data_IF_137613544800
#
_entry.id   IF_137613544800
#
_cell.length_a   1.000
_cell.length_b   1.000
_cell.length_c   1.000
_cell.angle_alpha   90.00
_cell.angle_beta   90.00
_cell.angle_gamma   90.00
#
_symmetry.space_group_name_H-M   'P 1'
#
loop_
_entity.id
_entity.type
_entity.pdbx_description
1 polymer ?
#
# COMPACT_ATOMS: atom_id res chain seq x y z
N UNK A 1 19.61 -83.36 -79.16
CA UNK A 1 18.92 -82.94 -77.95
C UNK A 1 20.07 -82.27 -76.72
N UNK A 2 20.28 -83.52 -76.24
CA UNK A 2 21.41 -83.26 -74.97
C UNK A 2 22.48 -82.61 -75.41
N UNK A 3 23.13 -82.03 -75.89
CA UNK A 3 24.05 -81.36 -76.47
C UNK A 3 24.03 -79.40 -76.29
N UNK A 4 22.66 -79.39 -76.81
CA UNK A 4 22.19 -78.13 -77.17
C UNK A 4 21.55 -78.06 -75.60
N UNK A 5 21.19 -78.47 -74.73
CA UNK A 5 21.00 -78.23 -73.19
C UNK A 5 21.85 -77.97 -72.40
N UNK A 6 23.06 -78.62 -72.73
CA UNK A 6 24.14 -78.65 -72.07
C UNK A 6 24.60 -77.06 -72.25
N UNK A 7 24.69 -76.47 -73.44
CA UNK A 7 25.03 -75.49 -74.09
C UNK A 7 24.44 -74.01 -73.60
N UNK A 8 23.20 -74.19 -73.34
CA UNK A 8 22.14 -73.14 -72.68
C UNK A 8 22.34 -72.87 -71.06
N UNK A 9 22.78 -73.88 -70.61
CA UNK A 9 23.39 -74.32 -69.24
C UNK A 9 24.24 -73.61 -69.37
N UNK A 10 25.23 -73.62 -69.50
CA UNK A 10 27.13 -73.40 -69.52
C UNK A 10 26.87 -71.67 -70.14
N UNK A 11 25.71 -71.10 -71.12
CA UNK A 11 25.80 -69.74 -71.18
C UNK A 11 24.50 -69.24 -69.65
N UNK A 12 23.71 -69.56 -69.49
CA UNK A 12 22.81 -69.50 -68.05
C UNK A 12 24.29 -69.05 -67.14
N UNK A 13 24.90 -70.27 -66.73
CA UNK A 13 26.08 -70.05 -65.82
C UNK A 13 26.70 -69.03 -65.82
N UNK A 14 27.30 -69.07 -66.94
CA UNK A 14 28.03 -67.94 -67.68
C UNK A 14 27.54 -66.36 -66.93
N UNK A 15 26.44 -66.49 -67.73
CA UNK A 15 25.46 -65.30 -67.71
C UNK A 15 25.20 -65.08 -66.17
N UNK A 16 24.64 -65.64 -64.83
CA UNK A 16 24.89 -65.77 -63.95
C UNK A 16 26.17 -65.35 -63.15
N UNK A 17 27.29 -65.63 -63.50
CA UNK A 17 28.63 -65.28 -63.10
C UNK A 17 28.73 -64.08 -63.24
N UNK A 18 28.19 -63.37 -64.46
CA UNK A 18 29.14 -62.25 -65.18
C UNK A 18 27.84 -61.18 -64.14
N UNK A 19 26.33 -61.50 -64.02
CA UNK A 19 25.84 -60.45 -62.92
C UNK A 19 26.25 -60.55 -61.69
N UNK A 20 26.76 -61.66 -61.11
CA UNK A 20 27.29 -62.20 -59.97
C UNK A 20 28.68 -60.94 -59.75
N UNK A 21 28.98 -61.04 -61.06
CA UNK A 21 30.62 -60.30 -60.80
C UNK A 21 30.17 -58.58 -60.74
N UNK A 22 29.22 -58.29 -61.74
CA UNK A 22 28.45 -56.81 -61.67
C UNK A 22 28.12 -56.49 -60.38
N UNK A 23 27.53 -58.00 -59.71
CA UNK A 23 26.77 -56.93 -58.40
C UNK A 23 28.08 -56.86 -57.28
N UNK A 24 28.92 -57.71 -57.17
CA UNK A 24 29.85 -57.81 -56.86
C UNK A 24 30.89 -56.27 -56.58
N UNK A 25 30.80 -55.99 -57.90
CA UNK A 25 31.67 -54.72 -58.23
C UNK A 25 30.49 -53.70 -58.01
N UNK A 26 29.60 -53.82 -58.34
CA UNK A 26 28.31 -52.82 -57.38
C UNK A 26 28.51 -52.90 -55.84
N UNK A 27 28.80 -54.44 -55.54
CA UNK A 27 29.24 -53.95 -53.68
C UNK A 27 30.24 -53.36 -53.57
N UNK A 28 31.33 -53.61 -53.98
CA UNK A 28 32.91 -53.09 -53.62
C UNK A 28 32.90 -51.70 -54.43
N UNK A 29 31.91 -51.11 -54.92
CA UNK A 29 31.95 -49.82 -55.96
C UNK A 29 30.67 -48.81 -54.85
N UNK A 30 29.64 -49.26 -55.04
CA UNK A 30 28.60 -48.73 -53.91
C UNK A 30 28.80 -48.77 -52.43
N UNK A 31 29.81 -49.29 -51.68
CA UNK A 31 30.18 -49.58 -50.45
C UNK A 31 30.79 -48.48 -49.84
N UNK A 32 31.01 -47.51 -51.36
CA UNK A 32 31.33 -45.91 -50.42
C UNK A 32 30.25 -45.36 -50.36
N UNK A 33 30.59 -44.88 -48.70
CA UNK A 33 29.72 -43.96 -47.61
C UNK A 33 28.81 -43.08 -48.22
N UNK A 34 29.38 -42.70 -49.34
CA UNK A 34 28.70 -41.08 -50.36
C UNK A 34 27.25 -41.31 -50.98
N UNK A 35 27.28 -42.32 -51.51
CA UNK A 35 26.14 -42.81 -52.58
C UNK A 35 24.80 -43.22 -51.21
N UNK A 36 25.29 -43.58 -50.08
CA UNK A 36 23.40 -43.80 -49.21
C UNK A 36 23.45 -42.96 -48.61
N UNK A 37 23.86 -41.85 -48.67
CA UNK A 37 23.22 -40.43 -48.36
C UNK A 37 22.33 -39.79 -49.13
N UNK A 38 22.30 -40.07 -50.24
CA UNK A 38 21.45 -39.62 -51.01
C UNK A 38 19.94 -39.84 -51.23
N UNK A 39 19.04 -39.50 -51.29
CA UNK A 39 17.61 -39.98 -51.49
C UNK A 39 17.58 -41.49 -53.20
N UNK A 40 18.14 -41.01 -53.76
CA UNK A 40 18.13 -41.33 -55.04
C UNK A 40 18.62 -42.39 -55.48
N UNK A 41 19.82 -42.86 -54.06
CA UNK A 41 20.76 -43.98 -54.25
C UNK A 41 19.91 -45.12 -53.97
N UNK A 42 19.25 -44.52 -52.80
CA UNK A 42 18.22 -45.72 -51.65
C UNK A 42 17.14 -46.13 -52.88
N UNK A 43 16.46 -45.80 -53.60
CA UNK A 43 15.76 -46.28 -54.62
C UNK A 43 16.38 -47.04 -55.81
N UNK A 44 17.82 -47.00 -55.99
CA UNK A 44 18.23 -47.57 -57.46
C UNK A 44 18.65 -48.53 -56.50
N UNK A 45 19.56 -48.72 -55.58
CA UNK A 45 19.62 -49.85 -54.85
C UNK A 45 18.38 -50.87 -54.09
N UNK A 46 17.51 -50.41 -53.94
CA UNK A 46 15.90 -51.05 -53.75
C UNK A 46 15.60 -51.96 -55.53
N UNK A 47 15.57 -51.01 -56.43
CA UNK A 47 14.78 -51.78 -57.65
C UNK A 47 16.26 -52.70 -57.70
N UNK A 48 17.64 -52.75 -57.96
CA UNK A 48 18.49 -53.70 -58.21
C UNK A 48 18.71 -55.02 -57.01
N UNK A 49 17.80 -54.62 -55.79
CA UNK A 49 18.09 -55.58 -54.77
C UNK A 49 16.48 -56.43 -55.31
N UNK A 50 15.54 -56.07 -56.19
CA UNK A 50 14.56 -56.76 -56.51
C UNK A 50 14.69 -57.21 -57.40
N UNK A 51 15.67 -57.22 -58.11
CA UNK A 51 16.03 -57.86 -59.11
C UNK A 51 16.88 -59.57 -59.30
N UNK A 52 17.50 -58.93 -58.08
CA UNK A 52 18.85 -59.90 -58.14
C UNK A 52 18.38 -61.07 -57.48
N UNK A 53 18.30 -62.35 -58.56
CA UNK A 53 18.13 -63.99 -58.05
C UNK A 53 19.55 -64.35 -57.24
N UNK A 54 19.90 -64.99 -56.61
CA UNK A 54 21.28 -65.77 -56.34
C UNK A 54 20.67 -66.87 -55.87
N UNK A 55 21.37 -67.87 -56.22
CA UNK A 55 20.99 -69.24 -56.10
C UNK A 55 21.76 -69.83 -54.64
N UNK A 56 22.32 -69.12 -53.71
CA UNK A 56 23.04 -69.39 -52.97
C UNK A 56 22.42 -68.38 -51.26
N UNK A 57 22.06 -69.63 -50.31
CA UNK A 57 21.24 -69.07 -49.57
C UNK A 57 22.20 -68.26 -48.31
N UNK A 58 23.45 -68.47 -48.60
CA UNK A 58 24.11 -67.32 -47.40
C UNK A 58 24.30 -65.69 -48.05
N UNK A 59 24.16 -65.67 -49.54
CA UNK A 59 24.07 -64.50 -50.41
C UNK A 59 23.32 -63.38 -49.78
N UNK A 60 21.48 -64.42 -49.76
CA UNK A 60 20.81 -64.30 -49.90
C UNK A 60 20.58 -63.30 -48.44
N UNK A 61 21.14 -64.21 -47.37
CA UNK A 61 20.98 -63.36 -45.97
C UNK A 61 21.83 -62.46 -45.68
N UNK A 62 22.96 -62.79 -46.34
CA UNK A 62 23.94 -61.24 -46.20
C UNK A 62 22.81 -59.59 -46.92
N UNK A 63 22.67 -60.28 -48.20
CA UNK A 63 21.72 -59.17 -49.11
C UNK A 63 20.26 -58.61 -48.01
N UNK A 64 19.36 -59.54 -47.71
CA UNK A 64 18.20 -59.09 -46.72
C UNK A 64 18.74 -58.61 -45.71
N UNK A 65 19.85 -58.95 -44.94
CA UNK A 65 20.64 -57.38 -43.74
C UNK A 65 21.49 -56.59 -44.39
N UNK A 66 21.48 -56.37 -45.57
CA UNK A 66 22.20 -55.13 -46.10
C UNK A 66 20.94 -53.94 -46.41
N UNK A 67 19.82 -54.77 -46.88
CA UNK A 67 18.67 -53.56 -47.32
C UNK A 67 17.98 -53.31 -45.86
N UNK A 68 17.78 -54.13 -44.94
CA UNK A 68 17.33 -54.46 -43.13
C UNK A 68 18.08 -52.97 -43.22
N UNK A 69 19.20 -52.61 -42.92
CA UNK A 69 20.06 -51.79 -42.62
C UNK A 69 20.31 -50.57 -43.03
N UNK A 70 20.02 -50.31 -44.30
CA UNK A 70 19.88 -49.13 -45.37
C UNK A 70 18.71 -48.77 -44.98
N UNK A 71 17.27 -49.28 -45.01
CA UNK A 71 16.21 -48.93 -44.25
C UNK A 71 16.34 -48.39 -42.70
N UNK A 72 17.11 -49.10 -41.69
CA UNK A 72 17.01 -48.54 -40.50
C UNK A 72 17.64 -47.13 -40.40
N UNK A 73 18.75 -47.18 -41.30
CA UNK A 73 19.69 -45.88 -42.13
C UNK A 73 18.82 -44.98 -41.99
N UNK A 74 17.88 -44.97 -43.15
CA UNK A 74 16.72 -43.97 -43.79
C UNK A 74 15.95 -43.40 -42.97
N UNK A 75 15.59 -44.48 -42.32
CA UNK A 75 14.18 -44.34 -40.83
C UNK A 75 14.92 -43.50 -39.98
N UNK A 76 15.80 -43.32 -39.23
CA UNK A 76 17.09 -43.20 -38.59
C UNK A 76 17.41 -41.71 -38.84
N UNK A 77 17.52 -41.60 -39.80
CA UNK A 77 17.71 -40.13 -40.81
C UNK A 77 16.55 -39.52 -40.86
N UNK A 78 15.36 -39.95 -41.73
CA UNK A 78 14.18 -39.55 -41.69
C UNK A 78 13.83 -38.66 -40.00
N UNK A 79 14.02 -39.65 -39.17
CA UNK A 79 13.16 -38.76 -37.96
C UNK A 79 14.45 -38.06 -37.38
N UNK A 80 15.42 -37.96 -37.40
CA UNK A 80 17.08 -37.21 -36.84
C UNK A 80 16.52 -36.00 -37.23
N UNK A 81 15.69 -35.84 -38.96
CA UNK A 81 15.83 -34.57 -39.27
C UNK A 81 14.87 -34.11 -39.28
N UNK A 82 13.55 -34.77 -38.63
CA UNK A 82 12.21 -34.25 -38.33
C UNK A 82 12.19 -33.98 -36.81
N UNK A 83 12.86 -34.30 -35.69
CA UNK A 83 12.67 -34.15 -34.13
C UNK A 83 12.46 -32.43 -34.35
N UNK A 84 11.61 -32.18 -33.46
CA UNK A 84 11.57 -30.71 -33.05
C UNK A 84 12.44 -30.32 -32.26
N UNK A 85 12.58 -29.05 -32.73
CA UNK A 85 13.61 -28.55 -31.47
C UNK A 85 12.46 -27.81 -30.50
N UNK A 86 12.60 -28.18 -29.45
CA UNK A 86 11.38 -27.61 -27.96
C UNK A 86 11.67 -26.61 -27.99
N UNK A 87 10.41 -25.89 -26.94
CA UNK A 87 10.84 -24.57 -26.52
C UNK A 87 11.78 -24.32 -25.93
N UNK A 88 12.70 -22.80 -25.74
CA UNK A 88 13.32 -22.35 -25.23
C UNK A 88 13.72 -22.36 -23.88
N UNK A 89 14.20 -23.11 -22.84
CA UNK A 89 13.75 -23.80 -21.20
C UNK A 89 13.72 -22.79 -20.44
N UNK A 90 12.80 -22.34 -19.68
CA UNK A 90 12.62 -21.16 -18.26
C UNK A 90 12.18 -20.28 -18.57
N UNK A 91 10.67 -20.59 -19.49
CA UNK A 91 9.72 -19.27 -19.48
C UNK A 91 8.52 -19.30 -18.56
N UNK A 92 9.05 -18.02 -17.81
CA UNK A 92 7.43 -17.83 -16.85
C UNK A 92 6.47 -16.90 -17.12
N UNK A 93 5.27 -17.05 -17.16
CA UNK A 93 4.04 -16.01 -17.20
C UNK A 93 4.65 -14.61 -16.52
N UNK A 94 4.77 -13.41 -17.69
CA UNK A 94 5.30 -12.11 -17.45
C UNK A 94 4.21 -11.36 -16.51
N UNK A 95 3.07 -11.56 -16.72
CA UNK A 95 2.24 -10.68 -15.70
C UNK A 95 2.52 -10.85 -14.32
N UNK A 96 1.92 -12.14 -13.87
CA UNK A 96 2.48 -12.58 -12.11
C UNK A 96 3.80 -12.16 -11.64
N UNK A 97 4.91 -11.88 -12.43
CA UNK A 97 6.46 -11.66 -12.24
C UNK A 97 6.83 -9.83 -12.19
N UNK A 98 6.03 -9.23 -13.11
CA UNK A 98 5.71 -7.80 -13.29
C UNK A 98 5.11 -7.82 -11.97
N UNK A 99 4.05 -8.18 -11.48
CA UNK A 99 3.25 -7.65 -10.32
C UNK A 99 3.66 -7.70 -9.52
N UNK A 100 4.56 -9.38 -8.80
CA UNK A 100 5.71 -9.20 -7.69
C UNK A 100 6.63 -8.50 -7.95
N UNK A 101 7.33 -7.60 -8.97
CA UNK A 101 8.43 -6.84 -8.86
C UNK A 101 7.96 -5.07 -8.84
N UNK A 102 6.75 -5.49 -8.80
CA UNK A 102 5.91 -4.02 -8.38
C UNK A 102 5.98 -3.48 -7.10
N UNK A 103 6.97 -2.18 -7.36
CA UNK A 103 7.10 -1.30 -6.37
C UNK A 103 6.52 -0.46 -6.50
N UNK A 104 5.58 -0.30 -5.16
CA UNK A 104 4.60 0.80 -4.55
C UNK A 104 5.45 1.47 -3.42
N UNK A 105 5.04 2.67 -4.23
CA UNK A 105 5.13 3.58 -3.15
C UNK A 105 3.90 3.57 -1.86
N UNK A 106 4.83 3.13 -0.51
CA UNK A 106 4.13 3.21 0.76
C UNK A 106 3.24 4.50 1.04
N UNK A 107 3.68 5.57 0.68
CA UNK A 107 2.89 7.06 0.82
C UNK A 107 2.08 7.28 -0.15
N UNK A 108 1.47 6.37 -1.02
CA UNK A 108 0.45 6.55 -2.50
C UNK A 108 -0.01 5.08 -2.30
N UNK A 109 -0.24 4.46 -1.55
CA UNK A 109 -0.43 3.11 -1.24
C UNK A 109 -2.04 2.79 -0.80
N UNK A 110 -2.36 3.81 -0.30
CA UNK A 110 -4.30 3.76 0.22
C UNK A 110 -4.92 4.70 0.47
N UNK A 111 -6.53 4.31 -0.24
CA UNK A 111 -7.68 5.03 0.46
C UNK A 111 -7.66 5.03 1.41
N UNK A 112 -7.98 6.43 2.46
CA UNK A 112 -8.33 6.61 3.45
C UNK A 112 -9.53 7.07 3.24
N UNK A 113 -10.78 6.46 4.22
CA UNK A 113 -11.45 7.62 4.69
C UNK A 113 -12.11 7.78 6.01
N UNK A 114 -11.93 9.44 6.39
CA UNK A 114 -11.77 9.43 7.50
C UNK A 114 -13.31 10.31 8.26
N UNK A 115 -14.06 10.41 9.45
CA UNK A 115 -15.23 10.41 9.69
C UNK A 115 -15.42 11.67 10.49
N UNK A 116 -15.27 13.16 10.93
CA UNK A 116 -15.70 13.97 11.49
C UNK A 116 -17.17 14.44 11.88
N UNK A 117 -17.50 14.58 12.87
CA UNK A 117 -18.93 15.30 13.27
C UNK A 117 -18.03 16.37 14.35
N UNK A 118 -19.22 17.30 14.24
CA UNK A 118 -19.22 18.05 15.40
C UNK A 118 -20.32 17.55 16.28
N UNK A 119 -19.96 17.70 17.78
CA UNK A 119 -20.44 17.02 18.50
C UNK A 119 -21.81 17.57 19.01
N UNK A 120 -22.95 16.41 19.36
CA UNK A 120 -23.92 17.54 19.79
C UNK A 120 -24.20 17.69 21.01
N UNK A 121 -23.84 17.22 21.63
CA UNK A 121 -23.75 16.70 23.20
C UNK A 121 -22.94 17.72 23.76
N UNK A 122 -21.55 18.11 23.42
CA UNK A 122 -20.28 19.24 24.14
C UNK A 122 -20.71 20.39 22.83
N UNK A 123 -20.93 20.47 21.83
CA UNK A 123 -20.48 21.83 20.99
C UNK A 123 -22.18 22.30 20.64
N UNK A 124 -22.71 21.14 19.85
CA UNK A 124 -24.08 22.02 18.88
C UNK A 124 -25.44 21.90 20.17
N UNK A 125 -25.23 21.38 20.84
CA UNK A 125 -26.56 21.76 21.68
C UNK A 125 -26.55 22.82 22.60
N UNK A 126 -25.16 23.04 23.25
CA UNK A 126 -24.31 24.25 24.10
C UNK A 126 -24.58 25.81 23.25
N UNK A 127 -24.41 25.82 22.05
CA UNK A 127 -24.54 26.27 20.82
C UNK A 127 -25.98 27.14 20.54
N UNK A 128 -26.75 25.93 20.52
CA UNK A 128 -28.05 26.59 20.21
C UNK A 128 -28.91 26.50 21.50
N UNK A 129 -28.62 26.42 22.91
CA UNK A 129 -28.86 26.57 23.88
C UNK A 129 -29.06 28.75 24.34
N UNK A 130 -27.41 28.82 23.31
CA UNK A 130 -27.73 30.20 23.55
C UNK A 130 -27.43 31.10 22.41
N UNK A 131 -28.28 30.50 21.42
CA UNK A 131 -28.45 31.29 19.91
C UNK A 131 -27.22 31.79 19.28
N UNK A 132 -26.16 30.66 19.56
CA UNK A 132 -24.76 31.02 18.54
C UNK A 132 -24.99 30.28 17.28
N UNK A 133 -24.70 31.13 15.95
CA UNK A 133 -25.03 30.96 14.96
C UNK A 133 -23.35 29.73 14.60
N UNK A 134 -23.81 28.66 14.31
CA UNK A 134 -22.43 27.44 13.82
C UNK A 134 -22.79 27.21 12.00
N UNK A 135 -21.91 27.18 11.73
CA UNK A 135 -21.62 26.99 9.90
C UNK A 135 -21.28 25.80 10.53
N UNK A 136 -22.27 24.37 10.15
CA UNK A 136 -21.42 22.70 10.21
C UNK A 136 -20.46 22.14 9.50
N UNK A 137 -20.41 23.20 8.43
CA UNK A 137 -19.11 22.29 7.01
C UNK A 137 -17.64 22.51 7.87
N UNK A 138 -17.38 21.62 7.47
CA UNK A 138 -15.73 21.48 8.84
C UNK A 138 -14.64 21.25 7.29
N UNK A 139 -13.64 21.44 7.77
CA UNK A 139 -12.73 21.40 7.16
C UNK A 139 -11.34 21.01 7.75
N UNK A 140 -10.59 19.53 7.43
CA UNK A 140 -9.66 19.03 7.73
C UNK A 140 -7.96 19.88 6.75
N UNK A 141 -7.06 20.10 8.16
CA UNK A 141 -6.26 20.57 7.61
C UNK A 141 -4.82 19.43 8.09
N UNK A 142 -4.17 18.53 7.59
CA UNK A 142 -3.39 17.67 7.59
C UNK A 142 -2.05 18.23 7.44
N UNK A 143 -1.48 17.97 8.48
CA UNK A 143 0.29 18.74 8.57
C UNK A 143 1.36 17.50 8.11
N UNK A 144 2.27 18.04 7.30
CA UNK A 144 3.62 17.75 7.66
C UNK A 144 4.31 16.54 8.62
N UNK A 145 4.19 17.38 9.91
CA UNK A 145 5.30 17.11 10.87
C UNK A 145 3.63 16.74 11.94
N UNK A 146 4.19 16.48 13.45
CA UNK A 146 3.56 16.25 14.05
C UNK A 146 3.43 17.69 15.10
N UNK A 147 2.14 17.90 15.72
CA UNK A 147 1.83 19.30 16.22
C UNK A 147 2.98 19.76 17.06
N UNK A 148 3.53 21.09 17.10
CA UNK A 148 4.65 21.16 17.88
C UNK A 148 4.11 21.71 19.55
N UNK A 149 4.63 21.07 20.20
CA UNK A 149 4.33 21.26 21.83
C UNK A 149 3.61 22.69 22.67
N UNK A 150 4.02 23.77 21.83
CA UNK A 150 3.26 24.97 21.96
C UNK A 150 2.32 25.79 21.54
N UNK A 151 2.13 25.10 19.89
CA UNK A 151 0.64 25.02 19.63
C UNK A 151 -0.52 24.32 19.87
N UNK A 152 0.32 23.01 20.55
CA UNK A 152 -0.49 22.11 21.49
C UNK A 152 -1.63 23.09 22.46
N UNK A 153 -0.52 23.38 23.44
CA UNK A 153 -0.82 24.39 24.63
C UNK A 153 -2.08 25.88 24.02
N UNK A 154 -1.89 25.99 23.08
CA UNK A 154 -2.77 26.93 22.37
C UNK A 154 -3.91 26.25 22.17
N UNK A 155 -4.35 25.51 21.32
CA UNK A 155 -5.02 23.98 21.19
C UNK A 155 -5.99 23.86 22.01
N UNK A 156 -5.18 23.54 23.13
CA UNK A 156 -6.04 23.39 24.94
C UNK A 156 -6.72 24.90 25.34
N UNK A 157 -5.72 25.69 25.34
CA UNK A 157 -6.60 26.82 25.81
C UNK A 157 -7.90 27.32 25.15
N UNK A 158 -7.67 26.67 23.87
CA UNK A 158 -8.81 27.25 23.08
C UNK A 158 -9.99 26.07 23.78
N UNK A 159 -9.73 24.83 24.04
CA UNK A 159 -10.89 23.87 24.53
C UNK A 159 -11.08 24.37 25.92
N UNK A 160 -10.33 25.01 26.44
CA UNK A 160 -10.54 25.30 27.76
C UNK A 160 -11.80 26.53 27.39
N UNK A 161 -11.34 27.46 27.14
CA UNK A 161 -12.55 28.87 26.83
C UNK A 161 -13.59 28.39 25.52
N UNK A 162 -13.66 27.52 25.10
CA UNK A 162 -14.65 26.78 24.30
C UNK A 162 -15.27 26.50 25.44
N UNK A 163 -14.93 25.50 26.58
CA UNK A 163 -15.85 25.16 27.87
C UNK A 163 -16.09 26.22 28.67
N UNK A 164 -15.24 27.11 29.02
CA UNK A 164 -15.86 27.82 29.37
C UNK A 164 -17.33 29.05 29.23
N UNK A 165 -17.80 29.15 27.56
CA UNK A 165 -18.40 29.60 27.00
C UNK A 165 -19.77 28.84 26.80
N UNK A 166 -19.30 27.93 26.51
CA UNK A 166 -20.65 26.71 26.68
C UNK A 166 -20.89 25.79 27.61
N UNK A 167 -20.25 26.53 28.40
CA UNK A 167 -20.90 25.94 30.09
C UNK A 167 -21.92 26.43 30.33
N UNK A 168 -23.21 25.01 30.57
CA UNK A 168 -24.86 25.29 30.87
C UNK A 168 -24.80 26.54 31.72
N UNK A 169 -25.92 27.05 31.53
CA UNK A 169 -26.53 27.72 32.91
C UNK A 169 -26.94 26.98 33.71
N UNK A 170 -25.56 27.35 35.01
CA UNK A 170 -25.83 26.69 35.90
C UNK A 170 -27.04 26.83 36.82
N UNK A 171 -28.02 25.96 37.40
CA UNK A 171 -28.96 25.91 38.17
C UNK A 171 -28.22 25.64 39.80
N UNK A 172 -29.42 25.85 40.40
CA UNK A 172 -28.74 25.71 41.75
C UNK A 172 -28.44 24.32 42.12
N UNK A 173 -28.69 23.44 41.35
CA UNK A 173 -28.09 21.76 41.87
C UNK A 173 -26.45 21.74 40.95
N UNK A 174 -26.57 22.07 39.77
CA UNK A 174 -25.18 22.41 38.98
C UNK A 174 -24.28 23.18 39.66
N UNK A 175 -24.75 24.50 41.04
CA UNK A 175 -23.68 24.89 41.89
C UNK A 175 -23.24 24.53 42.51
N UNK A 176 -24.33 23.11 43.42
CA UNK A 176 -23.58 22.76 44.75
C UNK A 176 -22.11 22.17 44.38
N UNK A 177 -21.83 21.72 43.58
CA UNK A 177 -20.28 20.90 43.32
C UNK A 177 -19.13 22.33 43.41
N UNK A 178 -19.65 23.59 43.30
CA UNK A 178 -19.00 24.31 42.91
C UNK A 178 -19.07 25.07 44.16
N UNK A 179 -19.86 25.30 44.82
CA UNK A 179 -19.59 26.08 46.22
C UNK A 179 -19.30 24.97 46.93
N UNK A 180 -19.25 23.79 47.09
CA UNK A 180 -18.87 23.02 47.65
C UNK A 180 -16.93 22.74 47.96
N UNK A 181 -16.80 22.84 46.49
CA UNK A 181 -15.41 23.40 46.72
C UNK A 181 -14.92 24.66 46.85
N UNK A 182 -15.98 25.53 46.80
CA UNK A 182 -15.48 26.79 47.22
C UNK A 182 -15.10 26.95 49.08
N UNK A 183 -16.11 25.77 49.43
CA UNK A 183 -16.39 25.98 51.44
C UNK A 183 -15.36 25.00 51.48
N UNK A 184 -14.35 24.31 50.69
CA UNK A 184 -13.38 23.54 51.12
C UNK A 184 -12.14 24.72 51.29
N UNK A 185 -12.07 25.75 50.77
CA UNK A 185 -11.26 27.17 50.84
C UNK A 185 -11.74 27.53 52.12
N UNK A 186 -13.05 27.62 52.38
CA UNK A 186 -13.24 28.94 53.58
C UNK A 186 -12.26 28.73 55.06
N UNK A 187 -11.73 29.68 55.42
CA UNK A 187 -11.15 30.31 56.27
C UNK A 187 -11.87 29.70 57.81
N UNK A 188 -12.29 28.28 57.96
CA UNK A 188 -12.08 28.27 59.71
C UNK A 188 -11.25 28.52 60.74
N UNK A 189 -12.00 28.56 61.92
CA UNK A 189 -11.86 29.18 63.02
C UNK A 189 -12.32 29.03 64.19
N UNK A 190 -11.73 27.66 64.83
CA UNK A 190 -12.55 27.06 66.20
C UNK A 190 -12.91 28.28 67.08
N UNK A 191 -12.08 28.86 67.54
CA UNK A 191 -11.74 29.80 68.38
C UNK A 191 -12.81 31.26 68.21
N UNK A 192 -13.28 31.31 67.18
CA UNK A 192 -14.53 32.13 67.03
C UNK A 192 -15.76 31.94 66.29
N UNK A 193 -16.84 31.64 67.27
CA UNK A 193 -17.57 31.14 66.75
C UNK A 193 -18.90 31.81 65.44
N UNK A 194 -18.44 33.17 65.01
CA UNK A 194 -18.88 33.62 64.22
C UNK A 194 -18.68 32.95 63.02
N UNK A 195 -17.02 32.41 62.66
CA UNK A 195 -16.73 31.26 61.27
C UNK A 195 -17.56 30.38 61.05
N UNK A 196 -18.14 29.92 62.28
CA UNK A 196 -18.98 28.54 62.26
C UNK A 196 -20.58 28.84 61.33
N UNK A 197 -20.91 29.84 61.91
CA UNK A 197 -22.44 30.60 61.43
C UNK A 197 -22.18 31.02 59.97
N UNK A 198 -21.08 31.96 59.48
CA UNK A 198 -20.62 32.28 58.28
C UNK A 198 -20.66 31.29 57.08
N UNK A 199 -19.83 29.93 57.75
CA UNK A 199 -19.66 28.63 57.07
C UNK A 199 -21.42 28.39 56.61
N UNK A 200 -22.00 27.69 57.74
CA UNK A 200 -22.89 27.13 57.42
C UNK A 200 -24.38 27.97 56.43
N UNK A 201 -24.02 29.54 56.52
CA UNK A 201 -24.91 30.53 56.03
C UNK A 201 -24.55 30.49 54.37
N UNK A 202 -22.98 30.04 54.03
CA UNK A 202 -22.45 30.07 52.98
C UNK A 202 -22.53 28.29 52.41
N UNK A 203 -22.88 27.70 53.58
CA UNK A 203 -23.33 26.30 52.94
C UNK A 203 -24.61 25.96 51.67
N UNK A 204 -25.59 27.10 52.64
CA UNK A 204 -26.73 26.99 51.63
C UNK A 204 -26.71 27.83 50.75
N UNK A 205 -25.75 28.74 50.05
CA UNK A 205 -25.63 29.89 48.94
C UNK A 205 -26.10 29.18 47.52
N UNK A 206 -27.06 30.21 46.64
CA UNK A 206 -27.94 29.76 45.73
C UNK A 206 -26.94 31.00 44.56
N UNK A 207 -26.82 30.46 43.40
CA UNK A 207 -26.41 31.05 42.34
C UNK A 207 -26.49 32.79 42.31
N UNK A 208 -27.80 33.11 42.50
CA UNK A 208 -28.25 34.33 42.69
C UNK A 208 -27.82 34.98 43.49
N UNK A 209 -27.37 34.79 44.86
CA UNK A 209 -26.70 35.35 46.12
C UNK A 209 -25.06 35.78 46.47
N UNK A 210 -24.60 34.96 44.95
CA UNK A 210 -23.16 35.41 45.29
C UNK A 210 -22.41 37.20 45.41
N UNK A 211 -23.50 37.86 45.16
CA UNK A 211 -23.23 39.32 45.47
C UNK A 211 -23.48 39.46 46.28
N UNK A 212 -24.11 39.31 47.21
CA UNK A 212 -24.58 39.14 48.21
C UNK A 212 -24.00 38.51 49.65
N UNK A 213 -23.39 36.90 49.17
CA UNK A 213 -22.62 37.01 49.80
C UNK A 213 -21.00 37.36 50.12
N UNK A 214 -20.61 38.05 49.29
CA UNK A 214 -19.63 38.65 49.04
C UNK A 214 -19.53 40.34 49.90
N UNK A 215 -20.40 40.96 49.87
CA UNK A 215 -20.89 41.92 50.88
C UNK A 215 -20.64 41.45 52.37
N UNK A 216 -21.23 40.46 52.49
CA UNK A 216 -21.66 39.47 53.57
C UNK A 216 -20.24 38.92 54.60
N UNK A 217 -19.69 38.57 53.78
CA UNK A 217 -18.30 38.16 53.62
C UNK A 217 -17.20 39.33 53.91
N UNK A 218 -17.07 40.28 53.28
CA UNK A 218 -16.42 41.09 53.41
C UNK A 218 -16.84 42.19 54.85
N UNK A 219 -18.44 42.26 55.10
CA UNK A 219 -18.54 42.78 56.45
C UNK A 219 -17.82 42.30 57.66
N UNK A 220 -18.17 40.69 57.20
CA UNK A 220 -17.88 40.02 58.42
C UNK A 220 -16.34 40.04 58.83
N UNK A 221 -15.21 40.06 57.90
CA UNK A 221 -13.67 40.75 57.92
C UNK A 221 -13.70 42.16 58.43
N UNK A 222 -14.48 42.96 57.85
CA UNK A 222 -14.30 44.38 58.82
C UNK A 222 -14.31 44.41 59.85
N UNK A 223 -15.55 43.43 60.42
CA UNK A 223 -16.00 43.34 61.82
C UNK A 223 -14.66 42.77 62.74
N UNK A 224 -14.24 41.48 62.18
CA UNK A 224 -13.64 40.68 62.65
C UNK A 224 -11.96 42.27 63.07
N UNK A 225 -11.93 42.88 62.08
CA UNK A 225 -11.20 43.75 62.23
C UNK A 225 -11.09 44.78 63.30
N UNK A 226 -12.34 45.15 63.73
CA UNK A 226 -12.44 46.42 64.16
C UNK A 226 -12.99 45.67 65.77
N UNK A 227 -13.07 43.94 65.89
CA UNK A 227 -12.23 43.29 67.07
C UNK A 227 -11.10 43.29 67.37
N UNK A 228 -10.60 43.16 66.39
CA UNK A 228 -8.88 42.65 66.47
C UNK A 228 -8.01 43.85 66.69
N UNK A 229 -8.75 45.52 66.32
CA UNK A 229 -8.20 46.94 66.87
C UNK A 229 -9.15 47.69 68.02
N UNK A 230 -9.84 46.18 68.92
CA UNK A 230 -10.01 46.74 70.41
C UNK A 230 -11.34 47.64 70.28
N UNK A 231 -12.54 47.64 68.51
CA UNK A 231 -13.30 48.77 68.77
C UNK A 231 -14.76 48.05 68.27
N UNK A 232 -14.68 46.50 68.66
CA UNK A 232 -16.00 45.70 68.55
C UNK A 232 -16.40 45.86 70.17
N UNK A 233 -17.35 44.76 70.00
CA UNK A 233 -18.27 45.04 71.39
C UNK A 233 -18.02 44.10 72.15
N UNK A 234 -17.52 44.82 73.21
CA UNK A 234 -16.99 43.72 74.64
C UNK A 234 -17.80 42.85 75.27
N UNK A 235 -17.64 41.70 74.94
CA UNK A 235 -18.16 40.65 75.64
C UNK A 235 -17.28 39.73 75.83
N UNK A 236 -17.54 39.15 77.14
CA UNK A 236 -16.15 38.17 78.46
C UNK A 236 -15.53 37.37 77.54
N UNK A 237 -15.62 37.29 76.11
CA UNK A 237 -15.17 36.12 75.62
C UNK A 237 -14.03 36.73 74.43
N UNK A 238 -13.84 38.27 74.69
CA UNK A 238 -12.51 39.08 73.76
C UNK A 238 -11.46 38.50 74.03
N UNK A 239 -10.90 37.58 74.48
CA UNK A 239 -9.29 37.18 74.74
C UNK A 239 -8.35 37.11 73.74
N UNK A 240 -8.91 36.82 72.39
CA UNK A 240 -7.78 36.68 71.02
C UNK A 240 -7.73 37.89 69.99
N UNK A 241 -7.80 38.88 70.22
CA UNK A 241 -7.67 39.55 69.34
C UNK A 241 -6.88 39.38 67.80
N UNK A 242 -5.96 38.77 68.03
CA UNK A 242 -4.97 38.48 66.82
C UNK A 242 -5.17 37.69 66.00
N UNK A 243 -6.47 36.60 66.71
CA UNK A 243 -6.95 35.61 65.57
C UNK A 243 -8.32 35.94 64.93
N UNK A 244 -8.55 37.12 65.66
CA UNK A 244 -9.25 38.00 64.31
C UNK A 244 -8.32 39.00 63.48
N UNK A 245 -7.81 39.93 63.84
CA UNK A 245 -7.19 39.95 62.58
C UNK A 245 -6.54 39.24 61.23
N UNK A 246 -5.96 37.61 62.06
CA UNK A 246 -5.20 36.72 60.84
C UNK A 246 -6.65 36.09 60.18
N UNK A 247 -7.64 36.16 60.78
CA UNK A 247 -8.77 35.54 60.11
C UNK A 247 -9.62 36.51 59.71
N UNK A 248 -9.65 37.79 59.37
CA UNK A 248 -9.62 38.93 58.25
C UNK A 248 -9.31 38.97 57.51
N UNK A 249 -7.86 38.70 57.41
CA UNK A 249 -7.10 39.09 56.39
C UNK A 249 -7.56 37.73 55.57
N UNK A 250 -7.68 36.50 55.76
CA UNK A 250 -7.81 35.59 55.46
C UNK A 250 -9.91 35.17 54.71
N UNK A 251 -10.26 36.07 55.77
CA UNK A 251 -11.97 36.30 54.75
C UNK A 251 -11.83 37.28 53.62
N UNK A 252 -10.94 37.95 53.32
CA UNK A 252 -10.54 38.51 52.73
C UNK A 252 -10.08 37.91 50.90
N UNK A 253 -9.77 37.59 51.26
CA UNK A 253 -9.02 36.31 50.42
C UNK A 253 -9.76 34.96 50.07
N UNK A 254 -10.79 35.04 50.56
CA UNK A 254 -12.09 34.24 50.26
C UNK A 254 -13.01 34.80 50.04
N UNK A 255 -12.96 36.29 49.76
CA UNK A 255 -14.25 37.10 49.28
C UNK A 255 -13.72 37.13 48.01
N UNK A 256 -12.27 37.27 47.44
CA UNK A 256 -11.96 37.58 46.08
C UNK A 256 -11.82 36.24 45.69
N UNK A 257 -12.19 34.97 45.91
CA UNK A 257 -12.39 33.86 45.66
C UNK A 257 -13.84 33.70 45.39
N UNK A 258 -14.67 34.38 45.97
CA UNK A 258 -16.40 34.21 45.45
C UNK A 258 -16.55 35.36 44.25
N UNK A 259 -15.53 36.12 44.34
CA UNK A 259 -15.53 37.35 42.88
C UNK A 259 -15.25 36.49 42.02
N UNK A 260 -14.21 36.02 41.88
CA UNK A 260 -13.70 35.51 41.00
C UNK A 260 -14.76 34.07 40.46
N UNK A 261 -15.54 33.61 41.00
CA UNK A 261 -16.63 32.70 40.85
C UNK A 261 -17.63 33.34 40.46
N UNK A 262 -18.34 34.27 40.76
CA UNK A 262 -19.40 35.07 40.08
C UNK A 262 -19.19 35.47 38.99
N UNK A 263 -17.58 36.12 38.47
CA UNK A 263 -16.79 36.65 37.39
C UNK A 263 -17.12 35.52 36.51
N UNK A 264 -16.65 34.57 37.03
CA UNK A 264 -16.88 32.89 35.99
C UNK A 264 -18.20 32.89 35.48
N UNK A 265 -19.02 32.73 36.64
CA UNK A 265 -20.80 32.44 36.56
C UNK A 265 -21.71 33.79 35.52
N UNK A 266 -20.77 35.12 35.59
CA UNK A 266 -21.32 36.09 34.80
C UNK A 266 -21.31 35.92 33.68
N UNK A 267 -20.16 34.98 32.87
CA UNK A 267 -20.36 34.49 31.66
C UNK A 267 -21.61 33.78 31.19
N UNK A 268 -22.15 32.73 31.83
CA UNK A 268 -23.29 32.09 31.76
C UNK A 268 -24.53 33.06 31.58
N UNK A 269 -24.87 34.07 32.45
CA UNK A 269 -25.72 34.74 32.37
C UNK A 269 -25.78 36.03 31.27
N UNK A 270 -24.51 36.76 31.38
CA UNK A 270 -24.43 37.98 30.41
C UNK A 270 -23.85 37.68 29.05
N UNK A 271 -24.74 37.61 27.98
CA UNK A 271 -24.09 37.11 26.60
C UNK A 271 -23.12 38.46 26.51
N UNK A 272 -23.29 39.33 26.59
CA UNK A 272 -22.01 40.65 26.37
C UNK A 272 -20.67 39.83 26.68
N UNK A 273 -20.86 39.52 28.54
CA UNK A 273 -19.20 38.94 28.90
C UNK A 273 -18.89 37.49 28.27
N UNK A 274 -20.19 36.62 28.06
CA UNK A 274 -19.63 36.02 26.89
C UNK A 274 -18.98 36.04 25.34
N UNK A 275 -19.69 37.07 24.46
CA UNK A 275 -19.00 37.46 23.09
C UNK A 275 -17.37 38.32 23.41
N UNK A 276 -17.54 39.05 24.77
CA UNK A 276 -16.18 39.42 24.95
C UNK A 276 -15.03 38.63 24.84
N UNK A 277 -15.39 37.46 26.01
CA UNK A 277 -13.90 36.37 26.34
C UNK A 277 -14.02 35.63 25.08
N UNK A 278 -14.95 35.43 24.31
CA UNK A 278 -14.70 35.19 22.73
C UNK A 278 -14.18 35.81 21.88
N UNK A 279 -14.59 37.25 21.56
CA UNK A 279 -13.27 38.56 20.95
C UNK A 279 -12.07 38.38 20.98
N UNK A 280 -11.70 38.33 22.59
CA UNK A 280 -10.61 38.44 23.13
C UNK A 280 -9.78 37.10 23.00
N UNK A 281 -10.25 36.17 23.07
CA UNK A 281 -9.37 34.76 22.62
C UNK A 281 -9.02 34.61 21.23
N UNK A 282 -10.35 35.19 19.86
CA UNK A 282 -9.81 34.93 18.21
C UNK A 282 -8.85 36.02 18.25
N UNK A 283 -9.17 37.15 18.58
CA UNK A 283 -8.12 38.39 18.60
C UNK A 283 -6.36 37.40 18.82
N UNK A 284 -6.33 36.88 19.74
CA UNK A 284 -4.85 36.31 19.81
C UNK A 284 -4.51 34.92 20.23
N UNK A 285 -4.75 33.89 20.89
CA UNK A 285 -4.60 32.79 20.72
C UNK A 285 -4.83 32.43 19.97
N UNK A 286 -6.16 32.43 19.80
CA UNK A 286 -7.36 31.70 18.16
C UNK A 286 -6.57 31.72 16.97
N UNK A 287 -5.98 33.14 16.47
CA UNK A 287 -5.53 34.18 15.56
C UNK A 287 -4.20 33.27 15.31
N UNK A 288 -3.61 33.54 16.54
CA UNK A 288 -2.04 32.97 15.98
C UNK A 288 -1.93 31.53 15.71
N UNK A 289 -3.06 30.85 16.47
CA UNK A 289 -3.27 29.22 15.89
C UNK A 289 -3.23 28.59 14.74
N UNK A 290 -4.51 29.73 14.55
CA UNK A 290 -5.04 29.53 13.30
C UNK A 290 -4.44 30.33 11.83
N UNK A 291 -3.23 31.14 12.14
CA UNK A 291 -2.37 31.48 11.25
C UNK A 291 -1.50 30.42 11.00
N UNK A 292 -0.87 29.85 11.97
CA UNK A 292 -0.09 28.58 11.95
C UNK A 292 -0.14 27.43 11.63
N UNK A 293 -1.57 26.89 11.66
CA UNK A 293 -2.28 25.54 11.00
C UNK A 293 -2.63 25.96 9.83
N UNK A 294 -2.84 27.19 9.35
CA UNK A 294 -2.85 27.32 7.46
C UNK A 294 -1.45 27.19 7.40
N UNK A 295 -0.90 27.98 7.63
CA UNK A 295 0.81 28.06 6.38
C UNK A 295 1.53 26.39 6.97
N UNK A 296 0.93 25.65 7.96
CA UNK A 296 1.93 24.46 7.85
C UNK A 296 0.83 23.41 8.08
N UNK A 297 -0.08 23.49 6.95
CA UNK A 297 -1.16 22.59 6.18
C UNK A 297 -0.26 21.75 5.37
N UNK A 298 -0.05 20.84 4.57
CA UNK A 298 0.22 19.91 3.72
C UNK A 298 -0.94 19.92 2.63
N UNK A 299 -1.78 19.96 2.89
CA UNK A 299 -3.21 19.25 2.31
C UNK A 299 -4.62 19.68 3.34
N UNK A 300 -5.81 20.37 2.63
CA UNK A 300 -6.65 20.64 3.65
C UNK A 300 -8.14 19.91 2.51
N UNK A 301 -8.72 19.75 3.32
CA UNK A 301 -10.42 18.88 2.70
C UNK A 301 -11.54 18.98 3.49
N UNK A 302 -12.03 19.16 2.47
CA UNK A 302 -13.57 19.80 3.08
C UNK A 302 -13.95 18.31 3.11
N UNK A 303 -15.14 18.59 4.32
CA UNK A 303 -16.34 17.73 4.86
C UNK A 303 -17.40 16.98 3.81
N UNK A 304 -17.80 16.01 3.35
CA UNK A 304 -19.13 16.04 2.68
C UNK A 304 -20.26 16.09 3.91
N UNK A 305 -21.47 15.76 2.89
CA UNK A 305 -23.12 16.01 3.88
C UNK A 305 -23.32 15.32 5.01
N UNK A 306 -22.45 13.73 5.00
CA UNK A 306 -22.23 12.93 5.32
C UNK A 306 -21.22 13.43 7.13
N UNK A 307 -20.48 13.96 7.11
CA UNK A 307 -18.88 14.33 7.79
C UNK A 307 -18.04 13.16 7.40
N UNK A 308 -17.60 12.84 6.12
CA UNK A 308 -16.66 11.70 5.61
C UNK A 308 -15.78 12.77 4.94
N UNK A 309 -14.37 12.27 4.80
CA UNK A 309 -13.33 13.00 4.19
C UNK A 309 -12.42 12.07 3.72
N UNK A 310 -12.54 11.51 2.31
CA UNK A 310 -12.01 10.52 1.54
C UNK A 310 -10.61 11.32 0.98
N UNK A 311 -9.79 10.41 1.24
CA UNK A 311 -8.07 10.75 0.47
C UNK A 311 -7.83 10.25 -0.23
N UNK A 312 -7.08 10.06 -1.23
CA UNK A 312 -7.06 9.23 -2.60
C UNK A 312 -5.42 8.48 -2.38
N UNK A 313 -4.79 7.58 -2.52
CA UNK A 313 -3.52 8.09 -2.70
C UNK A 313 -2.58 8.50 -2.11
N UNK A 314 -2.89 7.85 -0.50
CA UNK A 314 -2.02 8.65 0.31
C UNK A 314 -1.25 7.46 1.25
N UNK A 315 -0.23 7.58 2.51
CA UNK A 315 -0.28 6.76 2.90
C UNK A 315 -1.27 6.08 4.30
N UNK A 316 -1.09 4.81 4.53
CA UNK A 316 -1.26 4.26 5.97
C UNK A 316 -1.47 5.49 6.85
N UNK A 317 -2.91 5.87 7.09
CA UNK A 317 -2.79 6.60 8.57
C UNK A 317 -3.50 5.98 9.06
N UNK A 318 -2.77 5.59 10.36
CA UNK A 318 -2.84 5.20 11.39
C UNK A 318 -3.70 6.04 12.41
N UNK A 319 -4.23 5.56 13.22
CA UNK A 319 -5.12 6.49 14.78
C UNK A 319 -4.56 7.63 15.31
N UNK A 320 -3.12 6.75 15.77
CA UNK A 320 -1.64 8.12 16.46
C UNK A 320 -1.66 8.92 15.71
N UNK A 321 -1.61 8.77 14.53
CA UNK A 321 -0.66 9.71 14.03
C UNK A 321 -1.77 10.77 13.12
N UNK A 322 -3.06 10.43 12.93
CA UNK A 322 -4.34 12.10 12.81
C UNK A 322 -4.28 12.68 13.94
N UNK A 323 -4.48 11.81 15.41
CA UNK A 323 -3.98 12.78 16.14
C UNK A 323 -3.13 13.90 16.68
N UNK A 324 -2.14 13.33 15.91
CA UNK A 324 -0.65 14.38 16.33
C UNK A 324 -0.78 15.32 15.03
N UNK A 325 -1.61 15.12 14.00
CA UNK A 325 -1.44 16.11 12.60
C UNK A 325 -2.66 16.41 12.24
N UNK A 326 -3.87 16.22 12.47
CA UNK A 326 -4.61 17.01 11.78
C UNK A 326 -5.80 17.63 12.81
N UNK A 327 -6.16 18.83 12.42
CA UNK A 327 -6.85 19.91 12.65
C UNK A 327 -8.03 19.62 11.92
N UNK A 328 -9.08 20.06 12.52
CA UNK A 328 -10.42 20.69 12.15
C UNK A 328 -11.21 21.70 12.08
N UNK A 329 -11.45 22.12 11.29
CA UNK A 329 -11.94 24.25 11.62
C UNK A 329 -13.36 23.89 11.04
N UNK A 330 -14.36 24.60 11.67
CA UNK A 330 -15.02 25.04 11.47
C UNK A 330 -15.72 26.78 11.81
N UNK A 331 -16.93 27.29 11.56
CA UNK A 331 -17.34 28.45 11.71
C UNK A 331 -18.55 29.00 13.07
N UNK A 332 -17.69 29.92 14.29
CA UNK A 332 -19.00 29.78 15.08
C UNK A 332 -18.71 31.59 15.25
N UNK A 333 -20.06 32.18 14.89
CA UNK A 333 -20.38 33.29 15.20
C UNK A 333 -19.36 34.35 13.59
N UNK A 334 -19.00 33.89 12.74
CA UNK A 334 -18.45 33.84 11.27
C UNK A 334 -16.79 33.90 11.78
N UNK A 335 -16.50 33.68 12.96
CA UNK A 335 -15.04 33.45 13.07
C UNK A 335 -14.70 32.08 13.12
N UNK A 336 -13.26 31.67 12.67
CA UNK A 336 -12.44 30.10 12.70
C UNK A 336 -12.20 29.55 13.32
N UNK A 337 -12.79 28.44 14.26
CA UNK A 337 -11.69 27.88 15.01
C UNK A 337 -11.28 26.72 14.08
N UNK A 338 -9.93 26.29 15.20
CA UNK A 338 -9.27 25.60 14.83
C UNK A 338 -9.33 24.48 15.90
N UNK A 339 -9.55 23.33 16.13
CA UNK A 339 -9.18 22.05 16.88
C UNK A 339 -8.69 20.70 16.73
N UNK A 340 -7.94 20.23 17.52
CA UNK A 340 -7.33 19.21 17.24
C UNK A 340 -8.06 17.76 16.99
N UNK A 341 -7.60 16.97 16.41
CA UNK A 341 -8.77 15.42 16.19
C UNK A 341 -9.22 14.98 17.49
N UNK A 342 -8.37 15.32 18.77
CA UNK A 342 -8.82 14.56 20.10
C UNK A 342 -9.63 15.61 20.55
N UNK A 343 -10.10 16.79 20.29
CA UNK A 343 -10.85 17.59 21.08
C UNK A 343 -12.54 17.02 21.59
N UNK A 344 -13.14 17.11 22.61
CA UNK A 344 -13.97 16.66 23.14
C UNK A 344 -15.27 17.43 22.35
N UNK A 345 -14.91 18.51 21.58
CA UNK A 345 -16.51 18.96 20.52
C UNK A 345 -16.15 18.66 19.40
N UNK A 346 -15.26 17.70 18.89
CA UNK A 346 -15.14 17.03 17.68
C UNK A 346 -16.14 15.36 18.19
N UNK A 347 -16.65 14.10 17.17
CA UNK A 347 -17.23 12.99 17.01
C UNK A 347 -16.55 12.83 16.26
N UNK A 348 -15.61 12.23 16.26
CA UNK A 348 -14.27 11.77 15.03
C UNK A 348 -14.40 10.03 15.36
N UNK A 349 -14.66 9.70 13.80
CA UNK A 349 -14.66 8.30 13.53
C UNK A 349 -13.20 7.54 13.96
N UNK A 350 -12.79 6.16 13.40
CA UNK A 350 -11.69 5.66 13.52
C UNK A 350 -11.42 5.58 11.90
N UNK A 351 -10.22 6.18 11.49
CA UNK A 351 -9.65 5.95 10.10
C UNK A 351 -10.03 4.41 9.83
N UNK A 352 -10.76 4.87 8.20
CA UNK A 352 -10.80 3.67 7.56
C UNK A 352 -9.47 3.42 6.51
N UNK A 353 -8.91 2.87 6.52
CA UNK A 353 -7.28 2.41 5.15
C UNK A 353 -7.48 1.41 4.76
N UNK A 354 -7.74 1.47 3.50
CA UNK A 354 -8.15 0.58 2.39
C UNK A 354 -6.70 0.77 1.48
N UNK A 355 -6.13 -0.59 1.49
CA UNK A 355 -4.99 -0.78 0.31
C UNK A 355 -5.18 -0.71 -0.87
N UNK A 356 -5.22 0.14 -1.90
CA UNK A 356 -5.65 0.64 -3.61
C UNK A 356 -4.20 -1.06 -4.14
N UNK A 357 -5.50 -1.63 -5.06
CA UNK A 357 -5.03 -3.47 -5.53
C UNK A 357 -3.41 -2.52 -6.63
N UNK A 358 -2.92 -3.54 -6.21
CA UNK A 358 -1.45 -3.71 -7.48
C UNK A 358 -1.63 -3.38 -8.99
N UNK A 359 -2.91 -4.24 -9.06
CA UNK A 359 -3.08 -4.09 -10.04
C UNK A 359 -3.58 -2.97 -11.40
N UNK A 360 -4.15 -1.98 -10.22
CA UNK A 360 -4.39 -0.47 -10.13
C UNK A 360 -3.00 0.30 -10.57
N UNK A 361 -2.36 0.18 -9.79
CA UNK A 361 -0.66 0.43 -10.34
C UNK A 361 -0.09 0.22 -11.38
N UNK A 362 0.02 -1.33 -11.60
CA UNK A 362 0.06 -2.02 -13.08
C UNK A 362 -0.57 -1.77 -13.81
N UNK A 363 -1.20 -0.98 -14.12
CA UNK A 363 -2.44 -0.28 -15.05
C UNK A 363 -1.63 0.81 -15.87
N UNK A 364 -1.06 1.59 -14.50
CA UNK A 364 -0.85 2.94 -15.12
C UNK A 364 0.89 3.10 -15.12
N UNK A 365 1.68 1.53 -15.35
CA UNK A 365 2.94 1.67 -15.80
C UNK A 365 3.47 1.40 -17.00
N UNK A 366 4.77 2.26 -17.93
CA UNK A 366 5.27 2.14 -18.94
C UNK A 366 6.29 1.63 -18.98
N UNK A 367 6.01 0.78 -19.78
CA UNK A 367 7.32 -0.42 -19.71
C UNK A 367 8.26 0.05 -21.56
N UNK A 368 9.26 0.47 -21.51
CA UNK A 368 10.02 0.46 -22.83
C UNK A 368 11.07 -0.63 -23.37
N UNK A 369 11.29 -0.82 -24.51
CA UNK A 369 11.79 -1.69 -25.03
C UNK A 369 13.89 -1.09 -24.66
N UNK A 370 14.18 -1.80 -23.86
CA UNK A 370 16.06 -1.12 -23.66
C UNK A 370 16.67 -1.89 -24.93
N UNK A 371 16.64 -3.28 -25.11
CA UNK A 371 17.29 -4.16 -25.92
C UNK A 371 16.97 -5.33 -26.82
N UNK A 372 17.57 -5.66 -27.70
CA UNK A 372 16.78 -6.81 -28.67
C UNK A 372 17.84 -8.06 -28.73
N UNK A 373 17.86 -9.11 -28.63
CA UNK A 373 18.55 -10.04 -28.99
C UNK A 373 18.16 -11.10 -29.66
N UNK A 374 18.47 -11.48 -30.20
CA UNK A 374 18.25 -12.74 -31.63
C UNK A 374 19.51 -13.81 -31.22
N UNK A 375 18.79 -15.30 -31.18
CA UNK A 375 19.28 -15.92 -30.79
C UNK A 375 18.55 -17.26 -31.45
N UNK A 376 19.98 -18.17 -32.08
CA UNK A 376 19.88 -19.56 -33.17
C UNK A 376 20.59 -19.60 -33.64
N UNK A 377 20.42 -20.04 -34.80
CA UNK A 377 21.66 -20.73 -35.94
C UNK A 377 22.71 -21.27 -35.57
N UNK A 378 22.51 -22.05 -34.36
CA UNK A 378 23.72 -23.34 -33.42
C UNK A 378 23.63 -24.36 -34.62
N UNK A 379 25.08 -24.68 -34.92
CA UNK A 379 24.67 -26.06 -35.31
C UNK A 379 25.04 -27.57 -34.54
N UNK A 380 24.17 -27.61 -34.74
CA UNK A 380 23.86 -29.42 -33.68
C UNK A 380 24.30 -30.92 -34.65
N UNK A 381 25.20 -31.10 -33.61
CA UNK A 381 25.61 -32.86 -34.98
C UNK A 381 24.58 -33.95 -33.93
N UNK A 382 24.07 -34.49 -34.67
CA UNK A 382 23.87 -35.77 -34.37
C UNK A 382 24.43 -36.99 -34.67
N UNK A 383 25.07 -38.01 -34.04
CA UNK A 383 25.76 -39.32 -34.32
C UNK A 383 25.01 -40.58 -33.69
N UNK A 384 24.55 -41.20 -34.81
CA UNK A 384 24.38 -42.81 -34.59
C UNK A 384 24.68 -44.09 -35.08
N UNK A 385 24.92 -44.72 -34.06
CA UNK A 385 25.03 -46.15 -34.80
C UNK A 385 24.43 -46.80 -35.38
N UNK A 386 24.35 -47.12 -36.42
CA UNK A 386 23.59 -48.69 -37.41
C UNK A 386 24.50 -49.62 -37.96
N UNK A 387 24.46 -50.46 -36.92
CA UNK A 387 25.23 -51.20 -37.59
C UNK A 387 26.57 -50.83 -36.71
N UNK A 388 27.48 -51.22 -38.14
CA UNK A 388 28.93 -50.73 -38.14
C UNK A 388 28.87 -49.01 -38.83
N UNK A 389 28.64 -48.54 -38.88
CA UNK A 389 28.13 -47.09 -39.76
C UNK A 389 27.87 -46.23 -38.87
N UNK A 390 28.39 -45.04 -39.15
CA UNK A 390 28.17 -43.68 -38.31
C UNK A 390 27.36 -42.78 -38.98
N UNK A 391 25.81 -42.50 -38.54
CA UNK A 391 24.91 -41.67 -39.13
C UNK A 391 25.26 -40.00 -38.83
N UNK A 392 26.09 -39.21 -39.45
CA UNK A 392 26.32 -37.88 -38.91
C UNK A 392 25.41 -36.99 -39.71
N UNK A 393 24.10 -36.37 -38.83
CA UNK A 393 23.12 -35.55 -39.18
C UNK A 393 23.50 -33.94 -38.48
N UNK A 394 23.73 -33.15 -39.61
CA UNK A 394 24.26 -31.59 -38.88
C UNK A 394 22.34 -30.53 -39.22
N UNK A 395 22.41 -29.93 -37.79
CA UNK A 395 20.84 -29.59 -38.06
C UNK A 395 21.78 -27.59 -37.49
N UNK A 396 20.71 -26.85 -37.74
CA UNK A 396 21.14 -25.61 -37.19
C UNK A 396 19.43 -25.57 -36.50
N UNK A 397 19.93 -24.53 -34.97
CA UNK A 397 18.52 -24.29 -34.12
C UNK A 397 17.70 -23.13 -35.20
N UNK A 398 16.48 -22.95 -34.92
CA UNK A 398 15.67 -21.85 -35.08
C UNK A 398 15.72 -20.56 -34.05
N UNK A 399 15.91 -19.45 -34.94
CA UNK A 399 15.93 -18.02 -34.60
C UNK A 399 14.96 -18.22 -33.18
N UNK A 400 15.16 -17.50 -32.29
CA UNK A 400 14.20 -16.91 -31.20
C UNK A 400 14.89 -15.65 -31.03
N UNK A 401 13.68 -14.74 -30.74
CA UNK A 401 13.27 -13.36 -30.59
C UNK A 401 12.88 -12.63 -29.25
N UNK A 402 14.10 -12.06 -28.93
CA UNK A 402 13.59 -11.40 -27.34
C UNK A 402 13.60 -10.04 -27.35
N UNK A 403 12.88 -9.53 -26.70
CA UNK A 403 13.01 -7.98 -26.66
C UNK A 403 13.33 -7.60 -24.85
N UNK A 404 14.23 -6.99 -24.26
CA UNK A 404 14.18 -6.17 -23.10
C UNK A 404 13.65 -5.17 -22.71
N UNK A 405 12.59 -5.08 -21.64
CA UNK A 405 11.73 -3.77 -21.43
C UNK A 405 11.81 -3.53 -19.99
N UNK A 406 11.83 -2.84 -19.26
CA UNK A 406 11.70 -2.14 -18.02
C UNK A 406 11.14 -0.82 -18.20
N UNK A 407 10.66 -0.57 -16.68
CA UNK A 407 9.94 0.85 -16.26
C UNK A 407 10.77 1.87 -16.83
N UNK A 408 10.29 3.49 -16.73
CA UNK A 408 10.38 4.55 -16.76
C UNK A 408 11.92 5.00 -15.74
N UNK A 409 12.94 5.16 -15.51
CA UNK A 409 14.22 5.21 -14.87
C UNK A 409 14.57 3.99 -14.14
N UNK A 410 13.56 2.59 -14.10
CA UNK A 410 14.45 1.86 -13.47
C UNK A 410 15.17 0.90 -14.32
N UNK A 411 16.52 0.00 -13.15
CA UNK A 411 17.29 -0.77 -14.05
C UNK A 411 16.62 -2.00 -13.72
N UNK A 412 15.28 -2.80 -13.07
CA UNK A 412 15.02 -4.22 -13.76
C UNK A 412 14.67 -4.26 -14.75
N UNK A 413 15.51 -5.36 -15.23
CA UNK A 413 14.65 -5.36 -17.27
C UNK A 413 14.39 -6.68 -16.69
N UNK A 414 13.15 -6.72 -17.29
CA UNK A 414 12.61 -8.56 -17.68
C UNK A 414 12.75 -8.60 -19.46
N UNK A 415 12.93 -10.08 -19.59
CA UNK A 415 13.28 -10.46 -20.55
C UNK A 415 12.36 -11.06 -21.19
N UNK A 416 11.48 -10.49 -22.42
CA UNK A 416 9.83 -11.69 -22.95
C UNK A 416 10.46 -11.98 -24.63
N UNK A 417 10.50 -13.30 -24.55
CA UNK A 417 10.00 -13.69 -26.13
C UNK A 417 9.04 -13.28 -26.87
N UNK A 418 9.27 -12.81 -28.10
CA UNK A 418 8.28 -12.11 -28.98
C UNK A 418 8.25 -13.22 -30.39
N UNK A 419 7.43 -13.17 -31.02
CA UNK A 419 7.38 -12.94 -32.62
C UNK A 419 8.22 -12.70 -33.43
N UNK A 420 8.73 -13.49 -34.38
CA UNK A 420 9.63 -12.31 -35.75
C UNK A 420 8.55 -10.94 -35.97
N UNK A 421 7.42 -11.00 -36.40
CA UNK A 421 6.96 -9.61 -36.82
C UNK A 421 6.68 -8.44 -35.78
N UNK A 422 6.30 -8.85 -34.40
CA UNK A 422 6.75 -7.68 -33.49
C UNK A 422 8.16 -7.75 -33.08
N UNK A 423 8.55 -8.59 -33.39
CA UNK A 423 9.90 -8.39 -33.03
C UNK A 423 10.37 -7.22 -34.16
N UNK A 424 10.49 -7.28 -35.30
CA UNK A 424 10.77 -6.57 -36.46
C UNK A 424 10.48 -5.18 -36.41
N UNK A 425 8.87 -5.10 -35.81
CA UNK A 425 8.34 -4.07 -35.90
C UNK A 425 8.42 -3.48 -34.51
N UNK A 426 9.13 -3.54 -33.34
CA UNK A 426 9.01 -2.91 -32.35
C UNK A 426 10.40 -2.10 -32.47
N UNK A 427 11.10 -1.03 -31.72
CA UNK A 427 12.26 -0.36 -31.55
C UNK A 427 12.81 -0.58 -30.17
N UNK A 428 13.68 0.27 -30.20
CA UNK A 428 14.20 0.81 -28.99
C UNK A 428 13.77 1.64 -28.39
N UNK A 429 13.18 1.88 -27.28
CA UNK A 429 12.34 3.06 -27.29
C UNK A 429 11.10 3.00 -26.92
N UNK A 430 10.27 2.59 -27.63
CA UNK A 430 9.39 1.84 -28.14
C UNK A 430 8.40 1.97 -26.42
N UNK A 431 7.23 2.10 -26.60
CA UNK A 431 6.33 2.08 -25.28
C UNK A 431 5.55 0.41 -25.48
N UNK A 432 5.68 -0.83 -24.71
CA UNK A 432 4.52 -1.93 -24.72
C UNK A 432 3.59 -2.05 -23.55
N UNK A 433 2.50 -2.03 -24.30
CA UNK A 433 1.21 -2.07 -23.55
C UNK A 433 1.51 -3.43 -22.40
N UNK A 434 1.12 -3.25 -21.05
CA UNK A 434 1.03 -4.54 -20.16
C UNK A 434 0.37 -4.84 -20.66
N UNK A 435 -1.21 -5.18 -21.18
CA UNK A 435 -1.70 -6.57 -21.85
C UNK A 435 -1.14 -7.65 -22.34
N UNK A 436 0.00 -6.19 -23.87
CA UNK A 436 0.46 -7.68 -24.49
C UNK A 436 1.75 -8.21 -23.29
N UNK A 437 2.52 -7.53 -22.77
CA UNK A 437 3.59 -7.70 -21.90
C UNK A 437 3.23 -9.14 -20.89
N UNK A 438 1.69 -9.32 -20.39
CA UNK A 438 1.46 -9.99 -19.80
C UNK A 438 1.28 -11.34 -20.17
N UNK A 439 1.32 -11.67 -21.37
CA UNK A 439 0.80 -12.63 -22.59
C UNK A 439 2.31 -13.43 -22.67
N UNK A 440 2.87 -12.44 -22.38
CA UNK A 440 4.44 -13.18 -22.97
C UNK A 440 5.01 -13.82 -21.89
N UNK A 441 5.62 -15.14 -22.40
CA UNK A 441 6.78 -15.81 -21.76
C UNK A 441 7.97 -14.81 -21.40
N UNK A 442 8.34 -14.58 -19.95
CA UNK A 442 9.41 -14.18 -19.21
C UNK A 442 10.53 -14.80 -18.99
N UNK A 443 11.67 -14.58 -19.64
CA UNK A 443 12.89 -15.29 -19.36
C UNK A 443 14.09 -14.50 -18.20
N UNK A 444 15.01 -15.19 -17.92
CA UNK A 444 15.74 -14.50 -17.26
C UNK A 444 17.22 -13.96 -17.72
N UNK A 445 17.36 -14.63 -19.10
CA UNK A 445 18.14 -14.54 -20.31
C UNK A 445 17.90 -14.79 -21.51
N UNK A 446 17.91 -14.38 -22.66
CA UNK A 446 17.97 -15.06 -23.78
C UNK A 446 18.31 -16.29 -24.09
N UNK A 447 17.73 -17.69 -24.57
CA UNK A 447 18.23 -18.45 -24.63
C UNK A 447 18.00 -19.47 -25.91
N UNK A 448 18.36 -20.22 -26.47
CA UNK A 448 18.48 -21.11 -27.54
C UNK A 448 17.44 -22.16 -27.12
N UNK A 449 16.79 -22.73 -28.58
CA UNK A 449 16.23 -24.23 -28.15
C UNK A 449 17.39 -25.23 -28.24
N UNK A 450 16.75 -26.47 -27.90
CA UNK A 450 17.49 -27.33 -27.38
C UNK A 450 16.45 -28.89 -28.75
N UNK A 451 17.35 -29.60 -29.28
CA UNK A 451 16.56 -30.29 -29.91
C UNK A 451 15.85 -31.56 -29.01
N UNK A 452 15.39 -31.70 -29.03
CA UNK A 452 14.37 -33.07 -27.96
C UNK A 452 15.41 -33.94 -28.09
N UNK A 453 15.72 -34.63 -27.21
CA UNK A 453 16.49 -36.17 -27.01
C UNK A 453 15.65 -37.22 -27.82
N UNK A 454 16.91 -37.71 -28.80
CA UNK A 454 15.84 -39.19 -29.62
C UNK A 454 15.92 -40.09 -28.73
N UNK A 455 14.30 -40.31 -28.76
CA UNK A 455 14.17 -41.43 -27.94
C UNK A 455 14.83 -42.76 -28.77
N UNK A 456 15.48 -43.48 -27.79
CA UNK A 456 16.49 -44.67 -28.39
C UNK A 456 15.22 -45.64 -29.12
N UNK A 457 15.54 -46.27 -30.48
CA UNK A 457 14.52 -47.21 -30.34
C UNK A 457 14.92 -48.59 -29.30
N UNK A 458 14.19 -49.06 -28.83
CA UNK A 458 13.53 -50.37 -28.18
C UNK A 458 14.20 -51.52 -29.33
#
# INVERSE_FOLDING_TARGET
MLIREKETSIRRENSVRTIATFVSIALGVLGSSFLLAQPEASETIKAVANSAVSEDAKSIAQWQSFVKRANEYESQAKNAAVVPFGEPPGGLPCGPLLLQRLQVNDEAAYNVTLTVALNNETLVGPLNKFSITLQPKVTLYMLEKDIPGDQLRKAKALTETLQLILSPLLDNKEFEPLRDELLTKFPDAADIPEAARLRADLATLKVTELTTAIDKVNFRASEAEKIGEGKGPKTSNTVNNSAYVGWAGRLRDFSNDIIHLRDRLRINIDPEARRKVWSDFNLTTGAELGAWVIANAKSTFESNEQGEVHLTETANLKSDLIRRRVFVSFRINEDTVFLPWDSAFLSCGEPTSTRISNEVFMARERYKVISKADVGGRRYKYSSQVGDKLLMLTRESPHVYYISVARDRDTDVVTVRVDEAAFKNINRGDVIPLETLAQLPAYSQPAETIPSPLLSPE
#
